data_IF_315551387078
#
_entry.id   IF_315551387078
#
_cell.length_a   1.000
_cell.length_b   1.000
_cell.length_c   1.000
_cell.angle_alpha   90.00
_cell.angle_beta   90.00
_cell.angle_gamma   90.00
#
_symmetry.space_group_name_H-M   'P 1'
#
loop_
_entity.id
_entity.type
_entity.pdbx_description
1 polymer ?
#
# COMPACT_ATOMS: atom_id res chain seq x y z
N UNK A 1 17.78 51.42 21.34
CA UNK A 1 18.50 50.87 20.47
C UNK A 1 17.66 49.02 20.64
N UNK A 2 16.77 49.33 21.21
CA UNK A 2 15.09 48.36 21.45
C UNK A 2 14.76 48.15 19.81
N UNK A 3 14.48 49.95 19.59
CA UNK A 3 13.40 50.40 18.64
C UNK A 3 14.27 49.83 16.80
N UNK A 4 15.38 50.17 17.18
CA UNK A 4 16.31 50.08 15.59
C UNK A 4 16.20 48.37 15.80
N UNK A 5 16.41 47.49 16.79
CA UNK A 5 16.14 46.01 16.77
C UNK A 5 14.79 45.79 16.10
N UNK A 6 13.90 46.33 16.37
CA UNK A 6 12.44 45.71 16.38
C UNK A 6 12.33 46.16 14.84
N UNK A 7 12.66 47.36 14.39
CA UNK A 7 13.03 47.84 12.58
C UNK A 7 13.57 47.16 11.77
N UNK A 8 14.88 46.45 12.31
CA UNK A 8 15.90 45.56 11.11
C UNK A 8 14.90 43.84 11.58
N UNK A 9 14.63 43.51 12.43
CA UNK A 9 13.59 42.54 12.38
C UNK A 9 11.97 42.40 11.62
N UNK A 10 11.47 43.57 11.53
CA UNK A 10 10.18 43.61 10.77
C UNK A 10 10.45 43.46 8.99
N UNK A 11 11.54 44.47 8.72
CA UNK A 11 11.84 43.98 7.03
C UNK A 11 12.22 42.63 6.93
N UNK A 12 13.48 41.93 7.66
CA UNK A 12 14.30 40.95 7.87
C UNK A 12 13.23 39.51 7.18
N UNK A 13 12.10 39.41 8.49
CA UNK A 13 10.76 38.51 8.73
C UNK A 13 9.97 38.31 6.68
N UNK A 14 9.79 39.11 6.44
CA UNK A 14 9.11 39.44 5.05
C UNK A 14 10.18 39.13 4.21
N UNK A 15 11.12 39.66 3.99
CA UNK A 15 12.14 39.12 3.04
C UNK A 15 12.67 37.64 3.20
N UNK A 16 12.87 37.29 4.24
CA UNK A 16 13.07 35.57 4.50
C UNK A 16 11.77 34.52 3.97
N UNK A 17 10.71 35.14 4.20
CA UNK A 17 9.85 34.57 3.94
C UNK A 17 9.61 34.74 2.23
N UNK A 18 10.11 35.47 1.76
CA UNK A 18 9.99 35.77 -0.10
C UNK A 18 11.01 34.51 -0.57
N UNK A 19 11.85 33.93 0.21
CA UNK A 19 12.94 33.66 -0.47
C UNK A 19 12.80 31.94 0.11
N UNK A 20 12.27 31.76 1.47
CA UNK A 20 11.96 30.68 1.95
C UNK A 20 10.38 29.74 0.82
N UNK A 21 9.10 30.59 0.83
CA UNK A 21 8.24 30.23 0.43
C UNK A 21 8.31 29.56 -0.77
N UNK A 22 9.13 29.74 -1.84
CA UNK A 22 9.48 29.50 -3.43
C UNK A 22 10.49 28.88 -3.36
N UNK A 23 11.29 28.64 -2.53
CA UNK A 23 12.23 27.37 -2.23
C UNK A 23 11.71 26.22 -2.04
N UNK A 24 10.32 26.39 -0.80
CA UNK A 24 9.83 25.53 -0.47
C UNK A 24 9.23 24.41 -1.32
N UNK A 25 7.83 25.51 -2.18
CA UNK A 25 7.32 25.03 -3.47
C UNK A 25 8.17 24.93 -4.55
N UNK A 26 9.08 24.97 -4.95
CA UNK A 26 10.36 24.69 -6.08
C UNK A 26 10.76 23.12 -5.09
N UNK A 27 10.75 23.17 -4.31
CA UNK A 27 11.46 21.85 -3.43
C UNK A 27 10.34 20.73 -3.34
N UNK A 28 8.99 21.36 -3.46
CA UNK A 28 7.75 20.47 -3.42
C UNK A 28 7.89 20.16 -4.99
N UNK A 29 8.08 20.59 -6.04
CA UNK A 29 7.41 20.84 -7.10
C UNK A 29 8.53 19.56 -7.87
N UNK A 30 10.02 20.22 -7.54
CA UNK A 30 11.16 18.93 -7.89
C UNK A 30 10.99 17.80 -7.20
N UNK A 31 10.80 17.16 -5.62
CA UNK A 31 10.38 16.02 -5.62
C UNK A 31 9.02 15.61 -6.13
N UNK A 32 8.16 15.90 -6.46
CA UNK A 32 6.95 15.73 -8.06
C UNK A 32 7.74 14.93 -8.87
N UNK A 33 8.82 15.88 -9.69
CA UNK A 33 9.40 15.46 -11.36
C UNK A 33 10.50 14.57 -10.60
N UNK A 34 10.98 14.55 -9.81
CA UNK A 34 12.58 13.49 -9.27
C UNK A 34 11.50 11.93 -9.25
N UNK A 35 10.42 12.12 -8.61
CA UNK A 35 9.69 10.95 -8.61
C UNK A 35 9.07 10.08 -9.90
N UNK A 36 8.32 11.11 -10.42
CA UNK A 36 7.83 10.47 -11.74
C UNK A 36 9.04 10.20 -12.85
N UNK A 37 10.41 10.75 -13.03
CA UNK A 37 11.58 10.45 -13.85
C UNK A 37 11.93 9.19 -13.34
N UNK A 38 12.19 8.82 -11.89
CA UNK A 38 12.15 7.80 -11.26
C UNK A 38 11.41 6.45 -11.49
N UNK A 39 10.46 6.19 -11.67
CA UNK A 39 9.65 6.12 -11.79
C UNK A 39 9.39 5.59 -13.45
N UNK A 40 9.40 6.20 -14.46
CA UNK A 40 9.57 5.46 -15.54
C UNK A 40 10.95 5.40 -16.02
N UNK A 41 12.05 5.68 -15.55
CA UNK A 41 13.36 5.52 -15.66
C UNK A 41 12.97 3.00 -14.93
N UNK A 42 12.47 3.17 -13.83
CA UNK A 42 12.43 2.34 -13.24
C UNK A 42 11.52 1.47 -14.07
N UNK A 43 10.19 1.72 -14.60
CA UNK A 43 9.40 0.98 -15.77
C UNK A 43 10.29 0.53 -16.65
N UNK A 44 10.52 1.41 -17.44
CA UNK A 44 11.72 1.00 -18.58
C UNK A 44 12.59 -0.20 -18.21
N UNK A 45 12.90 -0.13 -16.97
CA UNK A 45 14.14 -1.28 -16.53
C UNK A 45 13.77 -2.89 -16.55
N UNK A 46 12.35 -2.31 -15.94
CA UNK A 46 11.44 -3.88 -15.53
C UNK A 46 10.97 -4.41 -16.51
N UNK A 47 10.78 -3.60 -18.17
CA UNK A 47 9.45 -3.57 -18.98
C UNK A 47 8.28 -3.81 -18.39
N UNK A 48 8.29 -2.84 -17.65
CA UNK A 48 6.18 -2.62 -17.17
C UNK A 48 6.22 -0.86 -17.61
N UNK A 49 5.45 -1.11 -18.11
CA UNK A 49 4.62 0.15 -18.29
C UNK A 49 4.34 1.60 -17.55
N UNK A 50 4.27 2.75 -17.64
CA UNK A 50 4.06 3.57 -16.84
C UNK A 50 3.13 4.05 -17.50
N UNK A 51 1.87 4.64 -16.53
CA UNK A 51 0.35 5.03 -16.83
C UNK A 51 0.29 6.09 -16.43
N UNK A 52 1.20 6.57 -15.29
CA UNK A 52 0.85 8.36 -14.75
C UNK A 52 -0.51 8.25 -13.63
N UNK A 53 -1.82 8.80 -14.19
CA UNK A 53 -2.40 8.50 -12.86
C UNK A 53 -3.75 7.73 -13.49
N UNK A 54 -4.48 7.06 -12.67
CA UNK A 54 -5.43 5.77 -12.62
C UNK A 54 -6.72 6.48 -11.78
N UNK A 55 -7.22 7.25 -12.39
CA UNK A 55 -8.68 7.27 -11.14
C UNK A 55 -9.52 6.00 -10.62
N UNK A 56 -9.23 5.13 -11.26
CA UNK A 56 -10.19 3.85 -11.12
C UNK A 56 -9.25 3.03 -10.15
N UNK A 57 -8.72 3.08 -9.80
CA UNK A 57 -7.90 2.50 -8.90
C UNK A 57 -7.90 3.63 -7.84
N UNK A 58 -8.67 4.57 -7.59
CA UNK A 58 -8.99 5.11 -6.27
C UNK A 58 -10.34 4.53 -5.27
N UNK A 59 -11.07 3.81 -6.28
CA UNK A 59 -12.12 3.21 -5.50
C UNK A 59 -12.72 1.77 -5.55
N UNK A 60 -11.13 1.02 -6.71
CA UNK A 60 -11.44 -0.30 -6.46
C UNK A 60 -11.36 -1.02 -5.59
N UNK A 61 -11.01 -0.77 -4.45
CA UNK A 61 -10.48 -1.67 -3.88
C UNK A 61 -10.95 -0.74 -2.07
N UNK A 62 -11.71 -1.10 -0.53
CA UNK A 62 -12.08 -1.14 0.32
C UNK A 62 -10.98 -1.12 1.62
N UNK A 63 -11.08 -0.93 3.09
CA UNK A 63 -10.11 -1.03 3.81
C UNK A 63 -9.29 -0.29 3.48
N UNK A 64 -7.93 0.14 4.66
CA UNK A 64 -7.47 0.69 4.37
C UNK A 64 -6.20 0.34 3.02
N UNK A 65 -5.15 1.33 2.55
CA UNK A 65 -5.14 2.59 2.96
C UNK A 65 -6.50 3.35 2.32
N UNK A 66 -7.09 2.53 1.46
CA UNK A 66 -8.74 2.97 0.99
C UNK A 66 -9.90 3.33 1.60
N UNK A 67 -10.81 4.57 0.93
CA UNK A 67 -11.62 4.65 1.50
C UNK A 67 -11.14 5.69 2.76
N UNK A 68 -10.41 6.32 2.81
CA UNK A 68 -9.94 7.54 4.00
C UNK A 68 -9.77 8.69 3.44
N UNK A 69 -10.10 9.70 4.38
CA UNK A 69 -9.83 11.35 3.55
C UNK A 69 -10.79 11.62 2.94
N UNK A 70 -9.96 12.74 1.87
CA UNK A 70 -10.82 13.43 0.54
C UNK A 70 -9.69 13.38 -0.53
N UNK A 71 -9.89 14.11 -1.31
CA UNK A 71 -8.76 14.44 -2.74
C UNK A 71 -7.78 13.02 -2.70
N UNK A 72 -8.36 11.61 -3.06
CA UNK A 72 -7.53 10.75 -2.95
C UNK A 72 -7.33 10.54 -4.32
N UNK A 73 -6.13 10.47 -4.74
CA UNK A 73 -5.72 10.29 -6.02
C UNK A 73 -4.70 9.20 -6.34
N UNK A 74 -5.07 8.29 -7.41
CA UNK A 74 -3.46 7.12 -7.58
C UNK A 74 -2.84 7.80 -8.58
N UNK A 75 -1.39 7.90 -8.62
CA UNK A 75 -0.59 8.51 -9.42
C UNK A 75 0.76 7.91 -9.72
N UNK A 76 1.61 7.58 -10.26
CA UNK A 76 2.93 7.25 -10.56
C UNK A 76 2.21 5.72 -11.15
N UNK A 77 1.48 5.35 -11.38
CA UNK A 77 0.75 3.88 -11.65
C UNK A 77 1.91 3.56 -12.63
N UNK A 78 1.96 2.01 -12.72
CA UNK A 78 3.15 1.31 -13.66
C UNK A 78 2.17 0.11 -13.39
N UNK A 79 2.35 -0.62 -14.44
CA UNK A 79 1.58 -1.66 -15.05
C UNK A 79 2.93 -2.32 -15.64
N UNK A 80 2.43 -3.87 -15.13
CA UNK A 80 3.37 -5.02 -15.90
C UNK A 80 2.93 -6.14 -15.21
N UNK A 81 3.62 -7.36 -15.62
CA UNK A 81 3.54 -8.63 -15.15
C UNK A 81 5.16 -9.17 -14.51
N UNK A 82 4.23 -10.30 -13.30
CA UNK A 82 5.50 -10.63 -12.46
C UNK A 82 4.54 -12.18 -12.26
N UNK A 83 5.70 -12.84 -12.73
CA UNK A 83 5.57 -14.38 -12.65
C UNK A 83 3.96 -15.14 -13.70
N UNK A 84 4.09 -14.53 -14.70
CA UNK A 84 2.62 -14.86 -15.42
C UNK A 84 1.14 -13.86 -14.76
N UNK A 85 1.48 -13.40 -13.83
CA UNK A 85 0.31 -12.35 -13.22
C UNK A 85 0.03 -10.85 -13.66
N UNK A 86 -1.02 -10.10 -13.73
CA UNK A 86 -0.90 -8.88 -14.42
C UNK A 86 -0.41 -8.14 -12.77
N UNK A 87 0.18 -7.33 -12.70
CA UNK A 87 0.50 -6.39 -11.35
C UNK A 87 0.39 -5.07 -11.71
N UNK A 88 0.19 -4.10 -10.40
CA UNK A 88 0.35 -2.66 -10.53
C UNK A 88 0.83 -2.22 -9.26
N UNK A 89 1.95 -1.32 -9.47
CA UNK A 89 2.72 -0.36 -8.61
C UNK A 89 2.09 1.10 -8.98
N UNK A 90 1.72 1.47 -7.08
CA UNK A 90 1.44 3.30 -8.00
C UNK A 90 1.40 3.92 -6.01
N UNK A 91 1.61 5.11 -6.44
CA UNK A 91 1.42 5.94 -4.94
C UNK A 91 -0.29 6.05 -4.70
N UNK A 92 -0.87 5.71 -3.55
CA UNK A 92 -1.99 6.12 -3.67
C UNK A 92 -1.82 7.60 -2.43
N UNK A 93 -2.37 8.48 -2.67
CA UNK A 93 -2.92 9.72 -1.53
C UNK A 93 -3.94 10.32 -1.24
N UNK A 94 -4.39 10.63 0.38
CA UNK A 94 -5.38 11.36 0.52
C UNK A 94 -4.96 12.22 1.37
N UNK A 95 -6.10 13.18 1.38
CA UNK A 95 -5.80 14.23 2.57
C UNK A 95 -7.01 14.22 3.80
N UNK A 96 -6.18 14.12 5.26
CA UNK A 96 -7.45 14.43 6.24
C UNK A 96 -7.37 15.69 6.84
N UNK A 97 -8.25 15.92 7.66
CA UNK A 97 -8.37 17.03 8.51
C UNK A 97 -8.79 18.56 7.73
N UNK A 98 -8.83 19.52 8.21
CA UNK A 98 -9.38 20.72 7.74
C UNK A 98 -8.25 22.33 7.72
N UNK A 99 -8.40 23.27 7.56
CA UNK A 99 -7.85 24.53 7.19
C UNK A 99 -6.81 24.07 7.81
N UNK A 100 -5.93 24.47 9.11
CA UNK A 100 -4.37 24.65 9.36
C UNK A 100 -3.90 22.92 9.81
N UNK A 101 -5.24 22.24 9.78
CA UNK A 101 -4.62 20.84 10.34
C UNK A 101 -4.89 19.70 9.48
N UNK A 102 -4.98 20.40 7.86
CA UNK A 102 -5.14 19.51 6.77
C UNK A 102 -3.67 18.96 6.85
N UNK A 103 -3.64 17.64 6.75
CA UNK A 103 -2.43 16.62 6.07
C UNK A 103 -2.66 15.84 5.32
N UNK A 104 -1.54 15.42 4.58
CA UNK A 104 -1.28 14.27 3.10
C UNK A 104 -0.76 13.43 3.48
N UNK A 105 -1.45 12.09 3.09
CA UNK A 105 -0.74 10.69 3.37
C UNK A 105 -0.66 10.52 2.10
N UNK A 106 0.27 9.70 1.72
CA UNK A 106 0.90 8.95 0.40
C UNK A 106 1.00 7.60 1.18
N UNK A 107 0.62 6.54 0.31
CA UNK A 107 1.37 5.05 0.67
C UNK A 107 1.94 4.50 -1.21
N UNK A 108 2.78 3.86 -0.99
CA UNK A 108 2.71 3.16 -1.64
C UNK A 108 2.00 1.62 -1.70
N UNK A 109 1.28 1.41 -3.21
CA UNK A 109 0.45 0.24 -3.12
C UNK A 109 1.08 -0.57 -4.68
N UNK A 110 0.84 -2.07 -4.08
CA UNK A 110 1.29 -3.27 -4.89
C UNK A 110 0.12 -3.49 -5.22
N UNK A 111 -0.88 -4.36 -6.47
CA UNK A 111 -1.63 -5.03 -6.23
C UNK A 111 -1.65 -6.47 -7.58
N UNK A 112 -1.29 -7.53 -6.91
CA UNK A 112 -1.44 -8.76 -7.76
C UNK A 112 -2.43 -9.37 -8.24
N UNK A 113 -3.22 -9.64 -9.69
CA UNK A 113 -3.71 -10.03 -9.93
C UNK A 113 -3.97 -11.72 -9.61
N UNK A 114 -5.29 -11.71 -9.25
CA UNK A 114 -5.75 -13.56 -9.04
C UNK A 114 -6.52 -14.38 -10.48
N UNK A 115 -6.79 -15.31 -10.26
CA UNK A 115 -7.21 -15.86 -11.59
C UNK A 115 -8.98 -16.35 -11.16
N UNK A 116 -8.99 -16.08 -10.13
CA UNK A 116 -10.80 -16.20 -9.27
C UNK A 116 -11.10 -15.13 -8.45
N UNK A 117 -12.09 -14.60 -8.02
CA UNK A 117 -12.45 -13.55 -6.64
C UNK A 117 -12.26 -14.82 -5.91
N UNK A 118 -11.71 -14.01 -4.62
CA UNK A 118 -11.50 -14.52 -3.28
C UNK A 118 -12.21 -14.07 -2.41
N UNK A 119 -12.73 -14.25 -1.25
CA UNK A 119 -13.05 -13.70 0.04
C UNK A 119 -12.25 -12.88 1.00
N UNK A 120 -12.53 -11.47 1.27
CA UNK A 120 -11.16 -10.71 2.13
C UNK A 120 -10.27 -11.29 3.25
N UNK A 121 -9.35 -11.43 3.37
CA UNK A 121 -8.58 -11.79 4.02
C UNK A 121 -7.31 -10.96 4.26
N UNK A 122 -7.01 -9.90 5.32
CA UNK A 122 -6.12 -8.79 5.72
C UNK A 122 -5.33 -9.14 6.71
N UNK A 123 -3.83 -8.73 6.54
CA UNK A 123 -2.85 -9.26 7.56
C UNK A 123 -2.02 -7.80 7.57
N UNK A 124 -2.09 -7.43 8.64
CA UNK A 124 -1.16 -6.12 9.51
C UNK A 124 -0.19 -6.50 10.29
N UNK A 125 0.95 -5.87 10.38
CA UNK A 125 1.78 -5.78 11.61
C UNK A 125 1.36 -5.70 13.08
N UNK A 126 1.34 -6.24 14.13
CA UNK A 126 0.84 -6.25 15.20
C UNK A 126 1.27 -4.41 15.64
N UNK A 127 0.25 -4.12 16.36
CA UNK A 127 0.19 -2.33 16.21
C UNK A 127 -0.15 -1.22 15.46
N UNK A 128 0.21 -1.70 14.15
CA UNK A 128 -0.49 -0.48 12.86
C UNK A 128 -1.85 -1.12 12.44
N UNK A 129 -3.01 -2.14 13.23
CA UNK A 129 -4.11 -2.33 12.90
C UNK A 129 -5.06 -1.85 13.89
N UNK A 130 -4.74 -0.86 15.00
CA UNK A 130 -5.96 -0.30 15.56
C UNK A 130 -6.69 0.60 14.80
N UNK A 131 -6.67 0.43 14.00
CA UNK A 131 -7.44 1.14 12.91
C UNK A 131 -8.86 0.44 11.95
N UNK A 132 -8.03 -0.86 11.83
CA UNK A 132 -9.12 -1.86 10.98
C UNK A 132 -10.03 -2.12 11.42
N UNK A 133 -10.24 -2.61 12.73
CA UNK A 133 -11.67 -3.50 13.71
C UNK A 133 -12.75 -2.74 13.43
N UNK A 134 -12.66 -1.20 12.47
CA UNK A 134 -14.16 -0.30 12.72
C UNK A 134 -14.28 -0.73 11.06
N UNK A 135 -13.51 -0.84 10.07
CA UNK A 135 -13.72 -0.81 8.46
C UNK A 135 -14.67 -2.18 8.50
N UNK A 136 -14.25 -3.51 8.41
CA UNK A 136 -14.70 -4.48 7.99
C UNK A 136 -15.86 -5.48 9.31
N UNK A 137 -15.62 -4.86 10.40
CA UNK A 137 -16.03 -5.53 11.62
C UNK A 137 -15.61 -6.82 11.70
N UNK A 138 -14.76 -7.15 11.66
CA UNK A 138 -14.38 -8.70 11.43
C UNK A 138 -13.20 -8.57 13.10
N UNK A 139 -13.26 -9.49 14.03
CA UNK A 139 -12.33 -9.46 15.31
C UNK A 139 -11.07 -10.14 14.98
N UNK A 140 -9.73 -10.04 15.21
CA UNK A 140 -8.91 -10.44 14.99
C UNK A 140 -8.36 -12.21 15.68
N UNK A 141 -8.23 -12.95 14.37
CA UNK A 141 -8.68 -14.10 14.22
C UNK A 141 -6.90 -15.03 14.62
N UNK A 142 -7.44 -15.66 15.79
CA UNK A 142 -5.68 -16.31 16.43
C UNK A 142 -5.43 -17.43 16.10
N UNK A 143 -4.29 -17.66 15.53
CA UNK A 143 -3.55 -18.96 14.95
C UNK A 143 -3.49 -20.01 16.48
N UNK A 144 -2.91 -21.18 16.04
CA UNK A 144 -2.44 -21.72 17.11
C UNK A 144 -0.73 -21.69 17.06
N UNK A 145 -0.14 -20.94 16.12
CA UNK A 145 1.30 -20.58 16.15
C UNK A 145 1.52 -19.20 16.95
N UNK A 146 1.63 -18.92 18.00
CA UNK A 146 2.12 -17.46 19.00
C UNK A 146 3.01 -17.01 17.67
N UNK A 147 4.10 -17.28 17.58
CA UNK A 147 5.08 -16.50 16.69
C UNK A 147 4.05 -15.71 15.69
N UNK A 148 3.42 -16.67 15.06
CA UNK A 148 2.53 -15.78 13.79
C UNK A 148 1.61 -14.66 14.63
N UNK A 149 1.14 -15.11 15.32
CA UNK A 149 -0.12 -13.89 16.39
C UNK A 149 0.69 -12.85 16.67
N UNK A 150 2.13 -12.94 17.36
CA UNK A 150 2.86 -11.75 17.49
C UNK A 150 3.18 -11.29 16.63
N UNK A 151 3.28 -11.16 15.43
CA UNK A 151 3.84 -10.75 14.40
C UNK A 151 2.58 -10.10 13.38
N UNK A 152 1.37 -10.51 13.38
CA UNK A 152 0.55 -10.69 12.61
C UNK A 152 -0.60 -10.51 13.22
N UNK A 153 -1.22 -9.57 12.83
CA UNK A 153 -3.01 -8.92 12.89
C UNK A 153 -3.49 -9.80 11.89
N UNK A 154 -4.89 -10.67 12.40
CA UNK A 154 -5.71 -11.37 11.20
C UNK A 154 -6.82 -10.80 11.04
N UNK A 155 -7.37 -10.10 10.03
CA UNK A 155 -8.96 -9.99 10.30
C UNK A 155 -9.89 -10.45 8.94
N UNK A 156 -10.71 -11.35 8.75
CA UNK A 156 -11.16 -12.00 7.70
C UNK A 156 -13.00 -11.66 8.17
N UNK A 157 -13.89 -11.93 7.25
CA UNK A 157 -15.40 -11.32 7.11
C UNK A 157 -15.41 -12.91 7.20
N UNK A 158 -14.89 -14.08 6.42
CA UNK A 158 -15.29 -15.28 6.80
C UNK A 158 -13.67 -16.05 6.95
N UNK A 159 -13.93 -16.28 8.18
CA UNK A 159 -13.02 -17.48 9.12
C UNK A 159 -12.24 -18.49 8.79
N UNK A 160 -13.36 -19.04 8.14
CA UNK A 160 -13.39 -20.52 8.03
C UNK A 160 -11.72 -20.15 6.53
N UNK A 161 -12.52 -19.09 5.65
CA UNK A 161 -11.38 -18.63 4.69
C UNK A 161 -10.27 -18.62 5.08
N UNK A 162 -10.20 -17.78 6.46
CA UNK A 162 -8.97 -17.62 7.02
C UNK A 162 -7.92 -18.82 7.07
N UNK A 163 -8.93 -19.40 8.11
CA UNK A 163 -8.32 -21.10 7.90
C UNK A 163 -7.69 -21.54 6.91
N UNK A 164 -8.79 -22.14 6.29
CA UNK A 164 -7.82 -22.42 4.98
C UNK A 164 -7.26 -22.01 4.05
N UNK A 165 -6.71 -20.73 3.60
CA UNK A 165 -5.86 -19.87 3.24
C UNK A 165 -4.38 -20.04 4.18
N UNK A 166 -4.72 -19.37 5.63
CA UNK A 166 -3.40 -19.76 6.56
C UNK A 166 -2.94 -20.91 7.14
N UNK A 167 -2.71 -21.92 6.32
CA UNK A 167 -1.64 -23.27 6.57
C UNK A 167 -0.66 -23.17 7.09
N UNK A 168 -0.59 -23.89 8.11
CA UNK A 168 0.89 -23.74 8.77
C UNK A 168 2.21 -23.22 8.04
N UNK A 169 2.65 -24.11 6.61
CA UNK A 169 3.42 -24.02 5.70
C UNK A 169 3.48 -21.86 5.61
N UNK A 170 2.35 -21.84 4.96
CA UNK A 170 1.88 -20.09 4.93
C UNK A 170 2.73 -19.31 5.88
N UNK A 171 1.84 -19.93 7.54
CA UNK A 171 2.61 -19.11 8.08
C UNK A 171 3.98 -18.75 8.29
N UNK A 172 4.56 -20.11 8.09
CA UNK A 172 6.28 -19.84 8.38
C UNK A 172 6.48 -19.07 7.31
N UNK A 173 6.34 -19.61 6.07
CA UNK A 173 6.58 -18.49 4.73
C UNK A 173 6.24 -16.70 5.12
N UNK A 174 5.55 -16.77 6.01
CA UNK A 174 5.17 -14.73 6.44
C UNK A 174 5.73 -14.19 7.69
N UNK A 175 6.46 -15.43 8.68
CA UNK A 175 7.66 -15.05 9.15
C UNK A 175 8.97 -14.95 9.03
N UNK A 176 8.99 -15.44 7.31
CA UNK A 176 10.33 -14.46 6.63
C UNK A 176 10.62 -13.08 6.55
N UNK A 177 11.98 -12.49 7.22
CA UNK A 177 12.26 -11.25 7.03
C UNK A 177 11.97 -10.76 5.56
N UNK A 178 11.75 -11.47 4.55
CA UNK A 178 11.24 -10.53 3.28
C UNK A 178 9.60 -10.19 3.78
N UNK A 179 8.78 -10.79 4.72
CA UNK A 179 7.50 -10.95 5.06
C UNK A 179 7.24 -9.79 5.96
N UNK A 180 7.77 -9.85 7.16
CA UNK A 180 7.47 -9.52 8.20
C UNK A 180 7.37 -7.40 8.29
N UNK A 181 6.71 -6.92 8.73
CA UNK A 181 6.47 -5.25 8.55
C UNK A 181 5.63 -5.10 7.20
N UNK A 182 5.22 -5.86 6.59
CA UNK A 182 4.08 -5.83 5.39
C UNK A 182 2.99 -5.69 5.69
N UNK A 183 1.71 -4.65 5.40
CA UNK A 183 0.99 -5.06 4.92
C UNK A 183 0.24 -5.51 3.81
N UNK A 184 -0.66 -6.84 3.91
CA UNK A 184 -1.15 -7.59 2.87
C UNK A 184 -3.07 -7.82 2.53
N UNK A 185 -3.46 -7.94 1.84
CA UNK A 185 -4.71 -8.00 1.84
C UNK A 185 -5.14 -8.88 0.48
N UNK A 186 -5.69 -10.01 0.91
CA UNK A 186 -6.44 -10.67 -0.30
C UNK A 186 -7.76 -10.24 -0.52
N UNK A 187 -8.52 -9.41 -1.47
CA UNK A 187 -9.65 -8.52 -1.92
C UNK A 187 -10.15 -8.97 -2.95
N UNK A 188 -11.45 -9.53 -3.38
CA UNK A 188 -11.50 -10.12 -4.90
C UNK A 188 -10.96 -10.22 -5.76
N UNK A 189 -10.50 -10.12 -6.30
CA UNK A 189 -9.82 -10.59 -7.43
C UNK A 189 -8.34 -10.08 -7.56
N UNK A 190 -7.72 -9.57 -6.91
CA UNK A 190 -6.29 -8.75 -6.48
C UNK A 190 -5.68 -9.44 -4.96
N UNK A 191 -4.51 -9.54 -4.77
CA UNK A 191 -3.42 -9.14 -3.53
C UNK A 191 -3.17 -8.07 -3.53
N UNK A 192 -3.11 -7.49 -2.44
CA UNK A 192 -2.36 -6.13 -1.89
C UNK A 192 -1.50 -6.59 -0.77
N UNK A 193 -0.45 -5.29 -1.33
CA UNK A 193 0.45 -4.92 -0.42
C UNK A 193 0.82 -3.26 -0.39
N UNK A 194 0.39 -2.89 0.77
CA UNK A 194 0.89 -0.96 0.98
C UNK A 194 1.73 -0.91 2.40
N UNK A 195 2.71 0.29 1.69
CA UNK A 195 3.77 0.72 3.04
C UNK A 195 3.03 2.23 2.64
N UNK A 196 3.36 3.19 3.96
CA UNK A 196 3.73 4.27 4.25
C UNK A 196 4.47 4.78 3.30
N UNK A 197 4.42 6.10 2.93
CA UNK A 197 5.18 6.99 1.50
C UNK A 197 5.15 6.91 0.36
N UNK A 198 6.05 7.18 -0.40
CA UNK A 198 6.64 7.54 -1.86
C UNK A 198 6.84 6.42 -2.36
N UNK A 199 6.57 5.33 -3.79
CA UNK A 199 7.05 4.30 -4.24
C UNK A 199 8.77 4.07 -3.96
N UNK A 200 8.35 2.87 -3.37
CA UNK A 200 9.89 2.53 -3.27
C UNK A 200 10.39 1.13 -4.73
N UNK A 201 10.78 1.50 -5.22
CA UNK A 201 10.98 0.72 -6.92
C UNK A 201 12.02 -0.86 -6.50
N UNK A 202 12.76 -0.23 -5.45
CA UNK A 202 14.01 -1.51 -5.20
C UNK A 202 13.10 -2.33 -4.69
N UNK A 203 11.97 -2.42 -3.78
CA UNK A 203 11.31 -3.13 -2.92
C UNK A 203 10.34 -3.97 -3.90
N UNK A 204 9.57 -3.96 -4.79
CA UNK A 204 8.53 -3.59 -5.77
C UNK A 204 8.61 -5.54 -6.10
N UNK A 205 10.22 -5.65 -6.10
CA UNK A 205 10.44 -7.89 -6.76
C UNK A 205 9.58 -8.34 -5.74
N UNK A 206 10.50 -7.84 -4.57
CA UNK A 206 10.44 -8.55 -3.07
C UNK A 206 9.28 -8.37 -2.73
N UNK A 207 8.53 -7.69 -2.63
CA UNK A 207 7.23 -7.75 -2.40
C UNK A 207 5.77 -8.30 -3.23
N UNK A 208 6.13 -8.09 -3.98
CA UNK A 208 5.80 -9.18 -5.20
C UNK A 208 5.70 -10.48 -5.35
N UNK A 209 7.12 -10.80 -5.09
CA UNK A 209 7.55 -12.19 -4.60
C UNK A 209 6.90 -12.82 -3.32
N UNK A 210 6.34 -11.97 -2.12
CA UNK A 210 5.84 -12.22 -0.90
C UNK A 210 4.10 -12.79 -1.74
N UNK A 211 3.99 -11.57 -2.07
CA UNK A 211 2.49 -11.44 -2.91
C UNK A 211 2.19 -13.13 -3.68
N UNK A 212 3.14 -13.38 -4.58
CA UNK A 212 2.96 -14.61 -5.36
C UNK A 212 3.26 -15.93 -4.45
N UNK A 213 3.87 -16.14 -3.05
CA UNK A 213 3.93 -17.10 -2.11
C UNK A 213 2.73 -17.47 -1.67
N UNK A 214 1.68 -16.23 -1.28
CA UNK A 214 0.19 -16.44 -0.83
C UNK A 214 -0.52 -17.00 -2.15
N UNK A 215 -0.38 -16.35 -3.25
CA UNK A 215 -0.96 -16.64 -4.39
C UNK A 215 -1.39 -18.68 -4.21
N UNK A 216 0.21 -18.69 -4.37
CA UNK A 216 0.86 -19.91 -4.50
C UNK A 216 0.45 -21.20 -3.41
N UNK A 217 0.10 -20.29 -2.21
CA UNK A 217 -0.11 -21.18 -0.87
C UNK A 217 -1.76 -21.63 -1.04
N UNK A 218 -2.02 -20.96 -1.79
CA UNK A 218 -3.55 -20.74 -1.57
C UNK A 218 -3.94 -22.26 -2.10
N UNK A 219 -4.55 -23.27 -1.28
CA UNK A 219 -5.01 -24.87 -1.36
C UNK A 219 -6.00 -24.68 -2.72
N UNK A 220 -5.77 -25.54 -3.41
CA UNK A 220 -6.97 -26.09 -4.73
C UNK A 220 -8.20 -26.21 -4.50
N UNK A 221 -8.56 -27.05 -3.56
CA UNK A 221 -10.05 -26.77 -3.14
C UNK A 221 -10.53 -25.06 -2.89
N UNK A 222 -9.91 -24.05 -2.06
CA UNK A 222 -10.40 -22.76 -2.23
C UNK A 222 -10.42 -21.81 -3.41
N UNK A 223 -9.66 -22.43 -4.40
CA UNK A 223 -9.66 -22.24 -5.89
C UNK A 223 -11.06 -22.97 -6.41
N UNK A 224 -11.25 -23.71 -6.27
CA UNK A 224 -12.35 -24.68 -6.70
C UNK A 224 -13.73 -24.19 -6.31
N UNK A 225 -14.10 -23.86 -4.78
CA UNK A 225 -15.05 -23.51 -3.78
C UNK A 225 -15.54 -22.02 -4.84
N UNK A 226 -14.48 -21.27 -5.19
CA UNK A 226 -14.76 -20.28 -6.18
C UNK A 226 -14.42 -20.18 -7.24
N UNK A 227 -14.82 -21.31 -8.22
CA UNK A 227 -15.02 -21.67 -9.73
C UNK A 227 -13.69 -21.30 -10.36
N UNK A 228 -12.82 -21.93 -9.73
CA UNK A 228 -11.22 -21.76 -10.63
C UNK A 228 -10.38 -22.81 -10.60
N UNK A 229 -10.25 -24.00 -11.33
CA UNK A 229 -9.43 -25.12 -10.91
C UNK A 229 -7.84 -24.88 -11.96
N UNK A 230 -6.70 -24.63 -10.97
CA UNK A 230 -5.55 -24.56 -11.70
C UNK A 230 -4.89 -25.56 -12.22
N UNK A 231 -5.56 -27.01 -12.23
CA UNK A 231 -5.09 -27.78 -12.91
C UNK A 231 -6.03 -27.90 -14.26
N UNK A 232 -7.15 -27.56 -14.68
CA UNK A 232 -7.95 -27.18 -16.16
C UNK A 232 -7.51 -26.11 -16.75
N UNK A 233 -6.48 -26.40 -17.42
CA UNK A 233 -5.66 -25.77 -18.92
C UNK A 233 -6.32 -26.00 -20.32
#
# INVERSE_FOLDING_TARGET
MVDVVFGVLSFLVPLAMVLIVPAVLLGGLWWHFRGIKKTKEWAAQVGWQYVGSDPSLVSRWRGQPFGQGSGRQATRVVTGTYQGRQAVSFAYRYTTGSGKNRSTTTFHVLALHLPAYLPTLELTPEGVGARLAKVFGAQDIQFESEAFNRAWRIAAPDERFAHDVLSPRLMERLLRPDALGLALRIEGQDVLCWSLGAPQHHLVARRLGVMSAIVEAVPRFVWQDHGYDPLNR
#
